data_IF_748162978316
#
_entry.id   IF_748162978316
#
_cell.length_a   1.000
_cell.length_b   1.000
_cell.length_c   1.000
_cell.angle_alpha   90.00
_cell.angle_beta   90.00
_cell.angle_gamma   90.00
#
_symmetry.space_group_name_H-M   'P 1'
#
loop_
_entity.id
_entity.type
_entity.pdbx_description
1 polymer ?
#
# COMPACT_ATOMS: atom_id res chain seq x y z
N UNK A 1 32.59 11.69 -17.85
CA UNK A 1 32.67 11.38 -16.61
C UNK A 1 31.26 12.81 -16.50
N UNK A 2 29.70 12.35 -16.34
CA UNK A 2 28.96 12.78 -16.70
C UNK A 2 28.14 12.79 -14.97
N UNK A 3 28.78 14.22 -14.12
CA UNK A 3 27.84 14.03 -12.85
C UNK A 3 27.00 14.75 -12.93
N UNK A 4 25.92 14.07 -13.14
CA UNK A 4 24.26 13.99 -12.85
C UNK A 4 24.12 14.64 -11.31
N UNK A 5 24.27 14.98 -10.88
CA UNK A 5 23.72 15.42 -9.39
C UNK A 5 22.10 15.35 -9.06
N UNK A 6 22.08 13.92 -9.00
CA UNK A 6 20.61 13.13 -8.52
C UNK A 6 20.41 13.82 -7.48
N UNK A 7 19.22 14.87 -7.86
CA UNK A 7 18.49 16.16 -6.83
C UNK A 7 18.29 14.96 -5.59
N UNK A 8 19.02 14.92 -4.18
CA UNK A 8 18.50 14.09 -3.41
C UNK A 8 16.55 15.07 -2.72
N UNK A 9 15.69 13.84 -3.79
CA UNK A 9 14.03 14.19 -3.76
C UNK A 9 13.60 14.10 -2.37
N UNK A 10 14.41 13.36 -1.29
CA UNK A 10 13.69 12.67 -0.33
C UNK A 10 13.38 14.33 0.27
N UNK A 11 13.49 15.25 0.45
CA UNK A 11 12.95 16.47 1.10
C UNK A 11 11.78 16.57 0.80
N UNK A 12 11.75 16.44 -1.02
CA UNK A 12 10.43 16.92 -1.29
C UNK A 12 9.31 15.95 -1.36
N UNK A 13 10.08 15.26 -1.42
CA UNK A 13 9.00 13.78 -1.19
C UNK A 13 8.26 13.75 0.24
N UNK A 14 8.91 13.71 1.11
CA UNK A 14 9.03 14.57 2.90
C UNK A 14 7.57 15.74 2.85
N UNK A 15 8.00 16.72 2.17
CA UNK A 15 7.13 17.68 2.31
C UNK A 15 5.62 17.38 1.27
N UNK A 16 5.72 16.94 0.28
CA UNK A 16 4.34 16.63 -0.20
C UNK A 16 3.64 15.91 0.89
N UNK A 17 4.01 14.85 1.40
CA UNK A 17 3.68 13.83 2.16
C UNK A 17 3.18 14.53 3.78
N UNK A 18 3.80 15.75 4.23
CA UNK A 18 3.25 16.29 5.17
C UNK A 18 2.32 17.36 5.08
N UNK A 19 2.08 17.42 3.74
CA UNK A 19 0.57 18.40 3.28
C UNK A 19 -0.56 17.70 4.08
N UNK A 20 -1.28 18.50 4.55
CA UNK A 20 -2.61 18.30 5.32
C UNK A 20 -3.39 17.23 4.43
N UNK A 21 -3.69 17.35 2.75
CA UNK A 21 -4.38 16.30 2.28
C UNK A 21 -3.73 14.92 2.26
N UNK A 22 -2.41 15.17 1.79
CA UNK A 22 -1.48 13.59 1.97
C UNK A 22 -1.59 13.03 3.03
N UNK A 23 -1.01 13.76 4.07
CA UNK A 23 -1.46 13.49 5.53
C UNK A 23 -2.10 12.76 5.83
N UNK A 24 -3.73 13.41 5.54
CA UNK A 24 -4.77 12.36 5.98
C UNK A 24 -4.75 11.22 5.42
N UNK A 25 -4.59 11.13 4.01
CA UNK A 25 -4.47 9.96 2.90
C UNK A 25 -2.93 8.80 3.52
N UNK A 26 -2.56 9.10 4.01
CA UNK A 26 -1.14 8.64 4.59
C UNK A 26 -1.73 8.13 5.69
N UNK A 27 -2.44 8.43 6.97
CA UNK A 27 -2.86 8.08 8.01
C UNK A 27 -3.88 7.20 7.78
N UNK A 28 -4.56 7.36 6.64
CA UNK A 28 -6.08 6.22 6.56
C UNK A 28 -5.34 5.30 5.71
N UNK A 29 -4.43 5.26 4.98
CA UNK A 29 -3.61 4.13 4.30
C UNK A 29 -2.86 3.16 5.57
N UNK A 30 -1.99 3.60 6.67
CA UNK A 30 -1.35 2.92 7.61
C UNK A 30 -2.59 2.80 8.53
N UNK A 31 -3.24 2.99 8.96
CA UNK A 31 -4.80 2.23 9.62
C UNK A 31 -5.10 1.28 9.11
N UNK A 32 -5.57 1.28 7.88
CA UNK A 32 -5.64 0.32 6.94
C UNK A 32 -4.90 -1.20 7.12
N UNK A 33 -3.62 -0.67 6.68
CA UNK A 33 -2.27 -1.43 6.73
C UNK A 33 -2.26 -2.29 8.15
N UNK A 34 -2.38 -1.34 9.44
CA UNK A 34 -1.91 -1.79 10.72
C UNK A 34 -0.65 -1.12 10.89
N UNK A 35 0.23 -0.48 10.36
CA UNK A 35 1.01 0.03 10.39
C UNK A 35 1.33 1.75 11.37
N UNK A 36 2.54 2.13 11.16
CA UNK A 36 2.55 3.78 11.94
C UNK A 36 2.46 4.36 10.55
N UNK A 37 2.16 5.72 10.63
CA UNK A 37 2.53 6.61 9.45
C UNK A 37 3.83 6.62 9.43
N UNK A 38 5.00 7.16 10.42
CA UNK A 38 6.32 7.16 10.28
C UNK A 38 6.82 6.08 9.18
N UNK A 39 6.71 4.74 9.16
CA UNK A 39 7.03 4.18 8.57
C UNK A 39 6.39 3.86 7.29
N UNK A 40 5.12 4.13 7.12
CA UNK A 40 4.42 4.21 5.76
C UNK A 40 5.00 5.12 4.65
N UNK A 41 5.08 6.05 5.40
CA UNK A 41 6.16 7.86 4.64
C UNK A 41 7.33 7.24 4.24
N UNK A 42 8.39 6.67 5.35
CA UNK A 42 9.87 5.93 5.14
C UNK A 42 9.40 4.94 3.47
N UNK A 43 8.45 4.15 3.38
CA UNK A 43 8.42 3.52 2.51
C UNK A 43 7.91 3.63 0.78
N UNK A 44 7.01 4.97 0.98
CA UNK A 44 6.43 5.93 0.14
C UNK A 44 7.70 6.45 -0.15
N UNK A 45 8.72 7.68 0.16
CA UNK A 45 9.69 8.46 0.16
C UNK A 45 10.57 7.44 -0.64
N UNK A 46 11.05 6.34 -0.39
CA UNK A 46 11.81 4.88 -1.16
C UNK A 46 11.18 4.69 -2.31
N UNK A 47 9.53 4.57 -2.73
CA UNK A 47 9.48 3.41 -3.52
C UNK A 47 8.97 4.40 -4.56
N UNK A 48 7.88 5.36 -4.15
CA UNK A 48 6.97 6.11 -4.72
C UNK A 48 7.92 7.11 -5.56
N UNK A 49 7.73 7.45 -6.90
CA UNK A 49 8.67 8.70 -7.76
C UNK A 49 7.36 10.14 -7.27
N UNK A 50 7.54 11.29 -7.59
CA UNK A 50 6.73 12.52 -7.54
C UNK A 50 5.47 12.61 -8.08
N UNK A 51 5.04 11.68 -9.18
CA UNK A 51 3.80 11.36 -9.72
C UNK A 51 3.32 11.03 -8.79
N UNK A 52 3.32 9.72 -8.38
CA UNK A 52 2.49 8.56 -7.62
C UNK A 52 2.47 9.45 -5.90
N UNK A 53 3.31 10.50 -5.37
CA UNK A 53 3.18 10.84 -4.33
C UNK A 53 2.22 12.02 -4.33
N UNK A 54 2.82 13.27 -5.47
CA UNK A 54 1.71 14.32 -5.94
C UNK A 54 -0.14 13.60 -5.86
N UNK A 55 -0.67 12.44 -6.55
CA UNK A 55 -1.51 11.98 -7.05
C UNK A 55 -2.25 11.01 -5.61
N UNK A 56 -1.49 10.63 -4.47
CA UNK A 56 -1.86 9.90 -3.67
C UNK A 56 -3.00 9.96 -3.16
N UNK A 57 -3.56 11.74 -2.11
CA UNK A 57 -5.07 11.06 -2.18
C UNK A 57 -6.53 10.74 -2.84
N UNK A 58 -5.89 11.16 -4.51
CA UNK A 58 -6.25 11.05 -5.63
C UNK A 58 -6.84 9.41 -5.70
N UNK A 59 -5.86 8.93 -6.17
CA UNK A 59 -5.44 7.54 -5.92
C UNK A 59 -6.05 6.70 -4.55
N UNK A 60 -6.04 7.27 -3.60
CA UNK A 60 -6.46 6.64 -2.67
C UNK A 60 -8.13 6.58 -2.32
N UNK A 61 -8.46 7.59 -2.62
CA UNK A 61 -9.83 8.12 -3.01
C UNK A 61 -10.59 7.00 -3.92
N UNK A 62 -10.53 7.01 -5.07
CA UNK A 62 -10.51 5.88 -6.09
C UNK A 62 -10.38 4.60 -5.89
N UNK A 63 -9.38 4.35 -5.68
CA UNK A 63 -9.15 2.84 -4.76
C UNK A 63 -9.96 2.86 -3.72
N UNK A 64 -10.90 3.25 -2.82
CA UNK A 64 -11.73 3.06 -1.77
C UNK A 64 -13.11 3.10 -2.73
N UNK A 65 -12.97 3.33 -3.47
CA UNK A 65 -14.71 3.70 -4.66
C UNK A 65 -14.73 2.07 -5.53
N UNK A 66 -13.77 1.45 -6.25
CA UNK A 66 -13.59 0.85 -7.45
C UNK A 66 -12.52 -0.21 -7.10
N UNK A 67 -11.62 -0.47 -6.19
CA UNK A 67 -10.82 -1.69 -5.86
C UNK A 67 -12.20 -3.07 -5.46
N UNK A 68 -11.02 -3.81 -5.57
CA UNK A 68 -11.57 -5.39 -4.88
C UNK A 68 -13.29 -5.75 -5.30
N UNK A 69 -14.04 -4.94 -6.02
CA UNK A 69 -15.41 -5.19 -6.02
C UNK A 69 -16.05 -6.34 -6.61
N UNK A 70 -16.69 -7.40 -5.39
CA UNK A 70 -17.28 -8.64 -5.88
C UNK A 70 -16.37 -9.65 -5.09
N UNK A 71 -14.67 -9.62 -4.63
CA UNK A 71 -14.71 -10.59 -3.69
C UNK A 71 -13.99 -10.20 -2.19
N UNK A 72 -14.41 -10.69 -1.33
CA UNK A 72 -14.01 -10.50 0.30
C UNK A 72 -12.88 -10.51 0.87
N UNK A 73 -11.91 -11.69 0.10
CA UNK A 73 -10.69 -11.70 -0.06
C UNK A 73 -9.74 -10.71 -0.09
N UNK A 74 -10.17 -10.54 -1.39
CA UNK A 74 -9.70 -9.28 -2.37
C UNK A 74 -9.48 -7.84 -1.36
N UNK A 75 -10.89 -7.46 -0.87
CA UNK A 75 -11.65 -6.25 -0.73
C UNK A 75 -10.69 -6.66 1.01
N UNK A 76 -10.42 -7.63 1.99
CA UNK A 76 -10.09 -7.26 3.05
C UNK A 76 -8.69 -7.15 2.73
N UNK A 77 -7.64 -8.14 1.78
CA UNK A 77 -6.36 -7.51 1.55
C UNK A 77 -5.92 -6.13 0.82
N UNK A 78 -6.68 -5.60 0.45
CA UNK A 78 -6.70 -4.69 -0.36
C UNK A 78 -5.88 -4.87 -1.89
N UNK A 79 -6.08 -5.86 -2.71
CA UNK A 79 -5.46 -6.46 -3.68
C UNK A 79 -5.37 -5.48 -4.53
N UNK A 80 -6.23 -5.19 -5.51
CA UNK A 80 -6.19 -4.14 -6.44
C UNK A 80 -5.97 -2.22 -6.00
N UNK A 81 -6.12 -2.28 -4.51
CA UNK A 81 -5.78 -1.26 -3.62
C UNK A 81 -4.36 -1.13 -3.57
N UNK A 82 -3.27 -1.99 -3.30
CA UNK A 82 -2.41 -1.72 -3.43
C UNK A 82 -1.30 -2.54 -4.44
N UNK A 83 -1.73 -3.00 -4.95
CA UNK A 83 -1.03 -3.23 -6.58
C UNK A 83 -1.42 -2.51 -7.70
N UNK A 84 -2.27 -1.30 -7.90
CA UNK A 84 -3.09 -0.75 -8.85
C UNK A 84 -3.04 0.55 -8.49
N UNK A 85 -3.88 0.74 -7.47
CA UNK A 85 -4.09 2.36 -7.03
C UNK A 85 -3.05 2.70 -6.16
N UNK A 86 -2.65 1.99 -5.44
CA UNK A 86 -1.24 2.56 -4.25
C UNK A 86 -0.36 1.66 -4.55
N UNK A 87 0.63 1.31 -5.49
CA UNK A 87 1.13 0.12 -5.75
C UNK A 87 2.29 -0.04 -4.81
N UNK A 88 2.09 -0.51 -3.29
CA UNK A 88 3.00 -0.86 -2.52
C UNK A 88 3.94 -2.06 -2.07
N UNK A 89 3.24 -3.22 -3.00
CA UNK A 89 3.70 -4.49 -3.17
C UNK A 89 3.35 -5.03 -5.10
N UNK A 90 4.15 -5.20 -5.21
CA UNK A 90 3.85 -5.82 -7.07
C UNK A 90 2.85 -7.25 -7.01
N UNK A 91 1.93 -7.43 -8.24
CA UNK A 91 1.16 -7.80 -8.48
C UNK A 91 1.25 -9.38 -7.93
N UNK A 92 2.49 -9.89 -8.61
CA UNK A 92 2.94 -11.40 -8.58
C UNK A 92 3.31 -11.80 -6.78
N UNK A 93 3.93 -10.64 -6.07
CA UNK A 93 3.51 -10.81 -4.84
C UNK A 93 2.53 -10.84 -4.07
N UNK A 94 0.98 -10.29 -4.53
CA UNK A 94 0.29 -10.00 -4.13
C UNK A 94 -0.97 -10.98 -4.34
N UNK A 95 -0.54 -11.84 -5.29
CA UNK A 95 -1.37 -12.93 -5.85
C UNK A 95 -1.07 -14.16 -5.03
N UNK A 96 -0.08 -14.16 -4.66
CA UNK A 96 0.93 -15.24 -3.86
C UNK A 96 0.03 -15.19 -2.45
N UNK A 97 -0.17 -13.91 -1.93
CA UNK A 97 -0.44 -13.18 -0.45
C UNK A 97 -1.87 -13.90 -0.86
N UNK A 98 -2.73 -13.26 -1.83
CA UNK A 98 -3.91 -13.86 -2.33
C UNK A 98 -4.08 -15.37 -2.15
N UNK A 99 -3.65 -15.81 -3.11
CA UNK A 99 -3.92 -17.38 -3.21
C UNK A 99 -3.85 -18.22 -1.78
N UNK A 100 -2.71 -17.94 -1.14
CA UNK A 100 -2.93 -18.58 0.05
C UNK A 100 -3.61 -17.99 0.99
N UNK A 101 -4.36 -17.03 1.11
CA UNK A 101 -5.42 -16.73 2.43
C UNK A 101 -6.48 -17.39 2.02
N UNK A 102 -7.39 -17.12 0.39
CA UNK A 102 -8.23 -17.92 -0.23
C UNK A 102 -7.81 -19.53 0.34
N UNK A 103 -6.93 -20.25 0.43
CA UNK A 103 -6.79 -21.46 0.31
C UNK A 103 -6.75 -21.70 2.20
N UNK A 104 -6.36 -20.74 2.86
CA UNK A 104 -6.68 -20.58 4.63
C UNK A 104 -8.31 -20.52 4.35
N UNK A 105 -8.89 -19.87 3.99
CA UNK A 105 -10.28 -20.06 4.28
C UNK A 105 -11.09 -21.09 3.99
N UNK A 106 -10.59 -21.93 3.56
CA UNK A 106 -11.08 -23.38 3.57
C UNK A 106 -11.02 -23.95 4.39
N UNK A 107 -9.51 -24.19 5.40
CA UNK A 107 -9.40 -25.11 6.64
C UNK A 107 -9.34 -24.57 8.13
N UNK A 108 -9.90 -22.71 7.92
CA UNK A 108 -9.70 -22.04 9.47
C UNK A 108 -10.79 -20.67 9.12
N UNK A 109 -11.09 -20.12 9.81
CA UNK A 109 -12.28 -19.00 9.89
C UNK A 109 -11.63 -17.99 9.17
N UNK A 110 -12.76 -17.33 8.46
CA UNK A 110 -12.40 -16.10 7.41
C UNK A 110 -11.48 -15.06 8.21
N UNK A 111 -11.95 -14.52 9.40
CA UNK A 111 -11.21 -13.66 10.25
C UNK A 111 -10.08 -14.31 10.25
N UNK A 112 -9.52 -15.13 10.19
CA UNK A 112 -8.20 -15.98 11.17
C UNK A 112 -7.36 -15.68 9.56
N UNK A 113 -7.27 -16.08 8.75
CA UNK A 113 -7.07 -16.59 7.56
C UNK A 113 -6.95 -14.88 6.99
N UNK A 114 -7.51 -14.05 7.00
CA UNK A 114 -7.17 -12.36 6.49
C UNK A 114 -6.58 -12.05 7.40
N UNK A 115 -6.36 -12.34 9.10
CA UNK A 115 -5.54 -11.84 9.43
C UNK A 115 -3.82 -12.35 9.18
N UNK A 116 -3.81 -13.32 9.01
CA UNK A 116 -2.59 -13.97 8.54
C UNK A 116 -1.90 -13.33 7.08
N UNK A 117 -3.08 -13.47 6.45
CA UNK A 117 -2.73 -12.65 4.53
C UNK A 117 -2.63 -11.61 4.97
N UNK A 118 -2.78 -10.17 6.09
CA UNK A 118 -2.43 -8.85 6.77
C UNK A 118 -1.33 -8.78 7.03
N UNK A 119 -0.75 -9.87 7.74
CA UNK A 119 0.28 -9.93 8.43
C UNK A 119 1.79 -9.79 7.29
N UNK A 120 1.47 -10.78 6.22
CA UNK A 120 2.21 -11.15 5.35
C UNK A 120 2.47 -10.03 4.23
N UNK A 121 1.05 -9.25 4.28
CA UNK A 121 0.90 -8.11 3.21
C UNK A 121 1.76 -7.09 4.23
N UNK A 122 2.06 -6.93 5.30
CA UNK A 122 2.74 -6.14 5.90
C UNK A 122 4.34 -6.46 5.63
N UNK A 123 4.67 -7.28 6.26
CA UNK A 123 5.99 -8.00 5.52
C UNK A 123 6.50 -7.80 4.14
N UNK A 124 5.79 -8.25 3.26
CA UNK A 124 6.05 -7.71 1.80
C UNK A 124 5.94 -5.93 1.91
N UNK A 125 4.92 -5.02 2.48
CA UNK A 125 5.53 -3.46 2.10
C UNK A 125 6.67 -3.06 3.29
N UNK A 126 7.02 -3.96 4.08
CA UNK A 126 8.84 -3.50 4.80
C UNK A 126 9.92 -4.20 4.03
N UNK A 127 9.50 -5.19 3.21
CA UNK A 127 11.07 -5.96 2.43
C UNK A 127 11.37 -4.79 1.36
#
# INVERSE_FOLDING_TARGET
MKYLYEKDLRQMKYNILTSTKHDEAVRAIAERLGMSDAKLRMVLIRRFDMSLLENLESRWQMGQRHADDGDPVAEELGYELFTRFIPLVDTETMQTIYSDATAMTREMPFEEAIARGKERLREAIRS
#
